data_IF_207112341869
#
_entry.id   IF_207112341869
#
_cell.length_a   1.000
_cell.length_b   1.000
_cell.length_c   1.000
_cell.angle_alpha   90.00
_cell.angle_beta   90.00
_cell.angle_gamma   90.00
#
_symmetry.space_group_name_H-M   'P 1'
#
loop_
_entity.id
_entity.type
_entity.pdbx_description
1 polymer ?
#
# COMPACT_ATOMS: atom_id res chain seq x y z
N UNK A 1 -13.59 31.22 1.00
CA UNK A 1 -14.05 29.96 0.34
C UNK A 1 -14.79 29.67 0.99
N UNK A 2 -16.20 29.21 0.76
CA UNK A 2 -16.39 28.61 1.73
C UNK A 2 -16.20 27.04 2.07
N UNK A 3 -16.22 26.79 3.18
CA UNK A 3 -15.68 25.21 3.46
C UNK A 3 -16.80 24.09 3.07
N UNK A 4 -16.95 23.16 2.75
CA UNK A 4 -17.91 22.48 2.27
C UNK A 4 -17.51 20.87 2.78
N UNK A 5 -18.74 20.59 3.34
CA UNK A 5 -18.53 19.53 4.55
C UNK A 5 -19.61 18.35 4.19
N UNK A 6 -19.32 17.40 4.23
CA UNK A 6 -20.02 15.89 3.72
C UNK A 6 -20.82 15.56 4.59
N UNK A 7 -21.71 14.85 4.56
CA UNK A 7 -22.50 13.97 5.43
C UNK A 7 -21.52 12.87 5.59
N UNK A 8 -22.04 11.81 6.81
CA UNK A 8 -20.87 10.69 6.76
C UNK A 8 -21.70 9.83 5.97
N UNK A 9 -20.15 9.00 5.20
CA UNK A 9 -20.30 7.74 4.43
C UNK A 9 -20.72 7.93 2.90
N UNK A 10 -20.74 9.60 3.20
CA UNK A 10 -21.30 9.60 1.82
C UNK A 10 -19.94 10.04 0.62
N UNK A 11 -19.04 10.67 0.69
CA UNK A 11 -17.77 10.84 -0.03
C UNK A 11 -16.47 10.21 0.48
N UNK A 12 -15.85 9.53 -0.19
CA UNK A 12 -14.26 9.58 -0.28
C UNK A 12 -13.69 10.12 -1.76
N UNK A 13 -12.56 10.85 -1.24
CA UNK A 13 -11.68 11.14 -2.25
C UNK A 13 -10.49 10.08 -2.68
N UNK A 14 -10.30 9.82 -3.92
CA UNK A 14 -8.95 9.14 -4.33
C UNK A 14 -8.02 9.68 -5.56
N UNK A 15 -6.37 10.07 -4.77
CA UNK A 15 -5.69 10.38 -5.66
C UNK A 15 -4.15 9.49 -5.94
N UNK A 16 -3.49 9.84 -6.53
CA UNK A 16 -2.46 9.66 -6.79
C UNK A 16 -1.05 10.80 -6.26
N UNK A 17 -0.13 10.32 -5.60
CA UNK A 17 1.43 11.26 -5.62
C UNK A 17 2.08 10.58 -6.37
N UNK A 18 2.88 10.93 -7.78
CA UNK A 18 2.90 10.19 -8.96
C UNK A 18 4.11 10.71 -9.08
N UNK A 19 5.41 9.44 -9.70
CA UNK A 19 6.70 10.04 -10.27
C UNK A 19 7.89 10.77 -9.04
N UNK A 20 7.17 10.13 -7.83
CA UNK A 20 8.00 10.37 -6.54
C UNK A 20 9.64 9.70 -6.75
N UNK A 21 11.01 10.15 -7.67
CA UNK A 21 12.00 9.40 -7.24
C UNK A 21 12.94 9.28 -5.79
N UNK A 22 13.17 8.47 -5.48
CA UNK A 22 13.54 8.09 -3.96
C UNK A 22 14.32 7.11 -4.42
N UNK A 23 15.98 7.49 -3.14
CA UNK A 23 16.90 7.14 -3.19
C UNK A 23 16.81 5.88 -2.47
N UNK A 24 17.40 4.68 -2.85
CA UNK A 24 17.09 3.98 -1.31
C UNK A 24 18.97 3.80 -0.83
N UNK A 25 18.83 2.87 0.36
CA UNK A 25 19.97 2.69 1.09
C UNK A 25 21.16 2.44 0.37
N UNK A 26 21.12 1.62 -0.49
CA UNK A 26 21.78 0.76 -1.56
C UNK A 26 22.44 1.93 -2.63
N UNK A 27 21.72 2.83 -2.53
CA UNK A 27 22.12 3.97 -3.52
C UNK A 27 21.36 3.95 -4.99
N UNK A 28 20.45 3.20 -4.83
CA UNK A 28 19.50 2.77 -6.35
C UNK A 28 18.78 3.77 -6.00
N UNK A 29 17.69 4.27 -7.14
CA UNK A 29 17.12 4.99 -7.29
C UNK A 29 15.80 4.39 -8.28
N UNK A 30 14.78 4.11 -7.43
CA UNK A 30 13.46 3.66 -7.65
C UNK A 30 12.80 5.00 -7.78
N UNK A 31 11.28 4.60 -8.72
CA UNK A 31 10.54 5.62 -8.74
C UNK A 31 9.25 5.09 -8.20
N UNK A 32 8.52 5.88 -7.39
CA UNK A 32 7.71 5.22 -6.47
C UNK A 32 6.28 6.10 -6.80
N UNK A 33 5.25 5.45 -6.47
CA UNK A 33 3.83 6.34 -6.19
C UNK A 33 3.13 6.02 -5.21
N UNK A 34 2.42 6.70 -4.47
CA UNK A 34 1.53 6.91 -3.36
C UNK A 34 -0.10 6.89 -3.59
N UNK A 35 -0.57 6.21 -3.71
CA UNK A 35 -2.34 5.95 -3.60
C UNK A 35 -2.41 6.75 -2.51
N UNK A 36 -3.64 7.36 -2.43
CA UNK A 36 -4.23 8.17 -1.17
C UNK A 36 -5.59 8.03 -1.23
N UNK A 37 -6.31 7.38 -0.11
CA UNK A 37 -7.99 7.61 -0.02
C UNK A 37 -8.44 8.23 1.56
N UNK A 38 -8.87 9.41 1.30
CA UNK A 38 -9.57 10.22 2.26
C UNK A 38 -11.02 10.67 2.90
N UNK A 39 -11.56 9.88 3.28
CA UNK A 39 -12.94 10.32 3.91
C UNK A 39 -13.60 11.70 4.16
N UNK A 40 -14.11 12.22 3.70
CA UNK A 40 -14.53 13.57 2.97
C UNK A 40 -14.97 14.04 4.36
N UNK A 41 -15.83 12.87 5.79
CA UNK A 41 -16.27 13.23 6.88
C UNK A 41 -15.46 13.44 7.88
N UNK A 42 -14.71 12.20 8.23
CA UNK A 42 -13.68 11.82 9.43
C UNK A 42 -12.36 12.61 8.93
N UNK A 43 -11.98 12.70 7.90
CA UNK A 43 -10.91 12.72 7.57
C UNK A 43 -9.99 11.77 7.62
N UNK A 44 -10.53 10.54 7.78
CA UNK A 44 -9.53 9.63 7.81
C UNK A 44 -8.71 8.74 6.51
N UNK A 45 -7.53 8.95 6.45
CA UNK A 45 -6.54 8.65 5.23
C UNK A 45 -5.84 7.42 5.29
N UNK A 46 -5.68 6.97 4.23
CA UNK A 46 -5.12 5.20 3.91
C UNK A 46 -4.16 6.43 2.53
N UNK A 47 -2.78 5.98 3.24
CA UNK A 47 -1.71 6.13 2.12
C UNK A 47 -1.33 4.28 1.93
N UNK A 48 -1.01 4.08 0.47
CA UNK A 48 0.03 3.08 -0.31
C UNK A 48 0.93 3.06 -0.78
N UNK A 49 1.86 2.88 -0.71
CA UNK A 49 3.02 3.06 -1.90
C UNK A 49 3.45 2.22 -2.78
N UNK A 50 3.50 1.83 -3.89
CA UNK A 50 3.94 1.18 -5.14
C UNK A 50 4.50 1.42 -5.88
N UNK A 51 5.16 0.61 -6.45
CA UNK A 51 6.35 0.86 -8.02
C UNK A 51 5.70 1.08 -9.21
N UNK A 52 4.57 0.71 -9.00
CA UNK A 52 3.50 0.86 -10.50
C UNK A 52 2.46 1.68 -10.03
N UNK A 53 1.40 2.27 -11.28
CA UNK A 53 0.48 3.46 -10.72
C UNK A 53 -0.50 2.03 -12.09
N UNK A 54 -0.69 1.11 -12.13
CA UNK A 54 -2.04 0.53 -12.81
C UNK A 54 -3.43 0.31 -12.81
N UNK A 55 -4.49 0.59 -13.44
CA UNK A 55 -5.74 0.41 -12.95
C UNK A 55 -6.02 -0.62 -11.70
N UNK A 56 -5.81 -1.28 -11.95
CA UNK A 56 -5.58 -3.14 -10.99
C UNK A 56 -5.22 -2.66 -9.42
N UNK A 57 -3.97 -1.97 -9.70
CA UNK A 57 -3.09 -1.39 -8.25
C UNK A 57 -4.02 -0.61 -8.11
N UNK A 58 -4.60 0.32 -8.56
CA UNK A 58 -5.79 1.13 -7.77
C UNK A 58 -6.99 0.63 -7.21
N UNK A 59 -7.19 -0.43 -7.96
CA UNK A 59 -8.52 -1.15 -7.54
C UNK A 59 -8.28 -2.35 -6.59
N UNK A 60 -7.05 -3.00 -6.36
CA UNK A 60 -6.64 -3.84 -5.17
C UNK A 60 -6.39 -2.78 -4.02
N UNK A 61 -6.02 -1.41 -4.32
CA UNK A 61 -5.81 -0.51 -2.82
C UNK A 61 -7.28 -0.22 -2.27
N UNK A 62 -8.34 -0.26 -3.08
CA UNK A 62 -9.33 0.50 -3.21
C UNK A 62 -10.40 -0.59 -2.02
N UNK A 63 -10.31 -1.38 -3.22
CA UNK A 63 -10.87 -2.66 -1.69
C UNK A 63 -10.19 -2.98 -0.45
N UNK A 64 -8.96 -2.83 -0.04
CA UNK A 64 -8.26 -2.89 1.12
C UNK A 64 -8.59 -2.17 1.89
N UNK A 65 -8.73 -0.74 1.22
CA UNK A 65 -9.08 0.81 1.97
C UNK A 65 -10.83 0.26 2.35
N UNK A 66 -11.39 -0.05 1.35
CA UNK A 66 -12.72 -0.03 2.04
C UNK A 66 -13.06 -1.39 3.14
N UNK A 67 -12.04 -2.46 3.12
CA UNK A 67 -11.98 -3.36 3.89
C UNK A 67 -11.56 -3.15 5.51
N UNK A 68 -10.19 -1.72 4.93
CA UNK A 68 -9.85 -1.75 6.63
C UNK A 68 -10.91 -0.68 7.19
N UNK A 69 -11.53 0.86 6.38
CA UNK A 69 -12.42 1.46 6.85
C UNK A 69 -13.97 0.84 7.30
N UNK A 70 -14.21 -0.33 7.31
CA UNK A 70 -15.02 -1.50 7.22
C UNK A 70 -16.44 -1.08 6.55
N UNK A 71 -16.24 -1.00 5.42
CA UNK A 71 -17.71 -0.74 4.52
C UNK A 71 -17.47 0.80 2.89
N UNK A 72 -18.28 0.71 2.18
CA UNK A 72 -18.37 1.23 1.22
C UNK A 72 -18.47 3.04 0.74
N UNK A 73 -18.03 3.97 0.73
CA UNK A 73 -18.33 5.54 0.81
C UNK A 73 -19.29 5.48 -0.58
N UNK A 74 -20.99 6.03 -0.54
CA UNK A 74 -21.60 6.09 -1.62
C UNK A 74 -20.91 6.67 -3.01
N UNK A 75 -20.29 7.59 -2.80
CA UNK A 75 -19.17 8.02 -3.86
C UNK A 75 -17.97 7.94 -3.71
N UNK A 76 -17.29 8.07 -4.89
CA UNK A 76 -15.63 7.87 -5.11
C UNK A 76 -15.57 9.48 -5.82
N UNK A 77 -15.02 10.18 -5.27
CA UNK A 77 -14.40 11.54 -6.08
C UNK A 77 -13.21 11.27 -6.25
N UNK A 78 -12.93 11.45 -7.71
CA UNK A 78 -11.21 11.12 -8.41
C UNK A 78 -10.98 12.67 -9.24
N UNK A 79 -10.01 12.50 -9.54
CA UNK A 79 -9.70 13.43 -11.01
C UNK A 79 -9.62 12.96 -12.24
N UNK A 80 -9.10 13.55 -13.00
CA UNK A 80 -9.24 12.68 -14.34
C UNK A 80 -7.85 11.83 -14.63
N UNK A 81 -7.31 11.29 -13.53
CA UNK A 81 -6.74 10.18 -13.78
C UNK A 81 -6.85 9.04 -14.76
N UNK A 82 -5.59 8.97 -15.80
CA UNK A 82 -6.14 7.85 -16.97
C UNK A 82 -6.70 6.40 -16.53
N UNK A 83 -6.30 6.27 -15.35
CA UNK A 83 -6.59 4.91 -14.55
C UNK A 83 -8.34 4.42 -14.25
N UNK A 84 -9.03 5.88 -14.37
CA UNK A 84 -10.22 5.82 -14.29
C UNK A 84 -10.99 6.59 -15.22
N UNK A 85 -10.39 7.37 -16.45
CA UNK A 85 -10.70 8.13 -17.12
C UNK A 85 -10.33 7.97 -18.59
N UNK A 86 -11.17 6.97 -19.31
CA UNK A 86 -10.58 7.06 -20.89
C UNK A 86 -10.86 8.48 -21.80
N UNK A 87 -11.42 9.51 -21.10
CA UNK A 87 -11.99 10.84 -21.75
C UNK A 87 -12.15 11.43 -20.38
N UNK A 88 -11.28 13.00 -20.19
CA UNK A 88 -11.20 13.50 -18.99
C UNK A 88 -12.84 14.37 -18.67
N UNK A 89 -12.95 14.44 -17.46
CA UNK A 89 -14.40 15.51 -17.51
C UNK A 89 -13.99 17.20 -17.70
N UNK A 90 -14.79 17.83 -18.53
CA UNK A 90 -14.60 18.95 -18.53
C UNK A 90 -15.66 20.15 -18.23
N UNK A 91 -15.40 21.36 -18.56
CA UNK A 91 -17.19 21.80 -18.49
C UNK A 91 -18.14 21.92 -19.62
N UNK A 92 -17.63 21.27 -20.77
CA UNK A 92 -18.03 20.74 -21.40
C UNK A 92 -19.04 19.93 -21.99
N UNK A 93 -17.87 18.83 -21.35
CA UNK A 93 -18.34 17.24 -21.58
C UNK A 93 -18.86 16.74 -20.14
N UNK A 94 -19.26 15.65 -20.22
CA UNK A 94 -18.81 14.27 -18.86
C UNK A 94 -17.97 13.72 -18.65
N UNK A 95 -17.27 13.22 -19.54
CA UNK A 95 -16.35 13.26 -20.11
C UNK A 95 -16.46 11.34 -19.80
N UNK A 96 -15.52 10.55 -20.13
CA UNK A 96 -16.32 8.93 -19.88
C UNK A 96 -14.69 8.42 -18.87
N UNK A 97 -15.73 7.53 -17.96
CA UNK A 97 -15.25 6.62 -17.36
C UNK A 97 -14.75 5.71 -18.15
N UNK A 98 -13.90 4.49 -17.57
CA UNK A 98 -13.22 3.28 -18.15
C UNK A 98 -14.35 2.36 -17.75
N UNK A 99 -14.94 1.31 -18.72
CA UNK A 99 -15.34 0.62 -18.67
C UNK A 99 -15.16 -0.31 -17.58
N UNK A 100 -13.80 -0.65 -17.27
CA UNK A 100 -13.40 -1.86 -16.42
C UNK A 100 -13.31 -0.99 -14.63
N UNK A 101 -13.36 0.14 -14.85
CA UNK A 101 -13.23 0.85 -13.50
C UNK A 101 -14.97 1.45 -13.30
N UNK A 102 -15.70 1.61 -14.06
CA UNK A 102 -16.90 1.53 -13.97
C UNK A 102 -17.40 0.43 -13.32
N UNK A 103 -17.32 -0.92 -14.19
CA UNK A 103 -17.91 -2.25 -13.38
C UNK A 103 -17.56 -2.67 -12.21
N UNK A 104 -15.76 -1.86 -12.06
CA UNK A 104 -15.53 -2.30 -10.28
C UNK A 104 -16.43 -1.22 -9.14
N UNK A 105 -16.86 -0.01 -9.47
CA UNK A 105 -17.70 1.00 -8.84
C UNK A 105 -19.03 0.41 -8.61
N UNK A 106 -19.61 -0.29 -9.55
CA UNK A 106 -20.91 -0.88 -9.26
C UNK A 106 -20.68 -2.16 -8.54
N UNK A 107 -19.69 -3.05 -9.06
CA UNK A 107 -19.75 -4.36 -8.31
C UNK A 107 -19.65 -3.54 -7.00
N UNK A 108 -18.42 -2.37 -5.74
CA UNK A 108 -18.36 -2.16 -4.95
C UNK A 108 -19.47 -1.41 -4.00
N UNK A 109 -20.46 -1.09 -5.29
CA UNK A 109 -21.60 -0.54 -4.42
C UNK A 109 -21.67 1.31 -4.88
N UNK A 110 -20.22 1.92 -4.94
CA UNK A 110 -20.15 3.29 -4.82
C UNK A 110 -20.32 4.08 -6.40
N UNK A 111 -20.41 4.78 -6.77
CA UNK A 111 -20.34 5.78 -7.95
C UNK A 111 -19.01 6.72 -8.09
N UNK A 112 -18.45 6.86 -9.12
CA UNK A 112 -17.60 7.37 -9.21
C UNK A 112 -18.00 8.90 -9.97
N UNK A 113 -17.40 10.10 -9.45
CA UNK A 113 -17.49 11.38 -9.80
C UNK A 113 -16.42 11.87 -10.00
N UNK A 114 -15.79 11.69 -11.42
CA UNK A 114 -14.67 12.93 -12.03
C UNK A 114 -14.83 14.72 -11.40
N UNK A 115 -13.81 14.73 -11.16
CA UNK A 115 -13.48 16.39 -10.79
C UNK A 115 -13.86 17.24 -12.15
N UNK A 116 -14.17 18.12 -11.94
CA UNK A 116 -14.17 19.57 -13.42
C UNK A 116 -12.57 19.97 -13.42
N UNK A 117 -12.36 19.64 -14.73
CA UNK A 117 -10.89 20.19 -14.88
C UNK A 117 -10.90 22.05 -14.39
N UNK A 118 -9.54 21.79 -13.85
CA UNK A 118 -10.07 23.45 -13.33
C UNK A 118 -10.57 24.44 -12.56
N UNK A 119 -11.03 23.23 -11.61
CA UNK A 119 -11.98 24.00 -10.62
C UNK A 119 -11.05 22.86 -9.49
N UNK A 120 -10.44 23.70 -8.35
CA UNK A 120 -9.72 23.45 -7.89
C UNK A 120 -10.27 23.45 -6.35
N UNK A 121 -11.40 24.00 -6.59
CA UNK A 121 -12.33 23.93 -5.21
C UNK A 121 -12.93 22.76 -4.48
N UNK A 122 -13.03 21.41 -5.41
CA UNK A 122 -13.55 20.02 -5.05
C UNK A 122 -12.17 19.23 -4.22
N UNK A 123 -10.87 19.81 -4.38
CA UNK A 123 -9.99 18.90 -3.86
C UNK A 123 -9.07 19.30 -2.53
N UNK A 124 -9.55 20.68 -1.83
CA UNK A 124 -8.20 20.71 -0.84
C UNK A 124 -8.77 20.18 0.26
N UNK A 125 -9.09 19.17 0.13
CA UNK A 125 -8.76 17.74 1.45
C UNK A 125 -7.77 17.29 1.06
N UNK A 126 -7.34 16.89 -0.17
CA UNK A 126 -6.35 16.13 -0.72
C UNK A 126 -5.27 17.10 -0.42
N UNK A 127 -5.34 18.04 -0.97
CA UNK A 127 -4.15 18.59 -1.53
C UNK A 127 -3.16 18.67 0.15
N UNK A 128 -3.82 18.85 1.01
CA UNK A 128 -3.26 19.22 2.45
C UNK A 128 -2.76 17.96 2.84
N UNK A 129 -3.70 17.19 2.32
CA UNK A 129 -2.57 15.18 2.61
C UNK A 129 -1.60 14.88 1.45
N UNK A 130 -1.73 15.82 0.33
CA UNK A 130 -0.24 15.61 -0.74
C UNK A 130 0.76 16.34 -0.13
N UNK A 131 0.71 17.28 0.53
CA UNK A 131 1.58 17.97 1.35
C UNK A 131 2.48 17.29 2.31
N UNK A 132 1.69 16.23 2.77
CA UNK A 132 2.39 16.00 4.03
C UNK A 132 3.41 14.58 3.25
N UNK A 133 2.52 14.41 2.72
CA UNK A 133 3.50 13.19 1.90
C UNK A 133 5.41 13.70 1.55
N UNK A 134 5.25 15.12 1.05
CA UNK A 134 6.68 15.66 0.99
C UNK A 134 7.68 15.10 2.46
N UNK A 135 6.92 14.98 3.07
CA UNK A 135 8.08 14.50 4.28
C UNK A 135 9.02 13.28 3.69
N UNK A 136 8.17 12.71 3.08
CA UNK A 136 9.28 11.15 2.34
C UNK A 136 10.44 11.71 1.65
N UNK A 137 10.71 13.05 1.04
CA UNK A 137 12.01 13.30 0.76
C UNK A 137 13.14 13.37 1.37
N UNK A 138 13.04 14.02 3.40
CA UNK A 138 13.83 13.96 4.33
C UNK A 138 14.59 12.67 4.12
N UNK A 139 14.02 11.49 4.08
CA UNK A 139 14.78 9.67 4.23
C UNK A 139 15.25 9.41 2.66
N UNK A 140 15.31 10.35 1.84
CA UNK A 140 16.19 10.17 0.88
C UNK A 140 17.56 9.29 1.13
N UNK A 141 17.87 7.83 0.32
CA UNK A 141 19.41 6.78 1.07
C UNK A 141 19.11 6.41 2.29
N UNK A 142 17.90 6.56 3.48
CA UNK A 142 17.83 6.18 4.37
C UNK A 142 16.88 4.80 4.68
N UNK A 143 16.58 4.48 3.72
CA UNK A 143 15.42 2.90 3.71
C UNK A 143 15.76 2.20 2.79
N UNK A 144 15.48 1.05 2.77
CA UNK A 144 15.34 0.30 1.46
C UNK A 144 13.66 0.11 1.17
N UNK A 145 13.12 -0.39 0.39
CA UNK A 145 11.62 -0.60 0.06
C UNK A 145 10.97 -1.23 1.13
N UNK A 146 11.02 -2.03 1.51
CA UNK A 146 10.12 -2.35 2.95
C UNK A 146 10.01 -1.87 3.99
N UNK A 147 11.14 -1.17 4.33
CA UNK A 147 11.45 0.33 5.29
C UNK A 147 10.41 1.16 4.73
N UNK A 148 10.79 1.41 3.84
CA UNK A 148 9.78 2.49 2.94
C UNK A 148 8.24 2.41 3.32
N UNK A 149 7.86 1.40 2.98
CA UNK A 149 6.72 0.82 2.97
C UNK A 149 6.23 0.80 4.67
N UNK A 150 7.32 0.50 5.71
CA UNK A 150 6.67 0.58 6.94
C UNK A 150 6.58 2.50 7.51
N UNK A 151 7.31 2.90 6.96
CA UNK A 151 7.15 4.21 7.11
C UNK A 151 5.76 4.66 6.45
N UNK A 152 5.51 4.77 5.55
CA UNK A 152 3.80 4.78 5.07
C UNK A 152 3.25 4.47 5.90
N UNK A 153 3.15 2.80 6.93
CA UNK A 153 2.54 2.41 7.24
C UNK A 153 2.27 3.13 8.84
N UNK A 154 3.44 3.93 9.22
CA UNK A 154 3.70 4.57 10.77
C UNK A 154 2.91 5.94 10.63
N UNK A 155 3.11 6.52 8.87
CA UNK A 155 2.74 7.60 8.83
C UNK A 155 0.89 7.32 8.71
N UNK A 156 0.68 6.34 8.17
CA UNK A 156 -0.87 6.48 8.03
C UNK A 156 -1.81 6.11 9.41
N UNK A 157 -0.81 5.73 10.99
CA UNK A 157 -1.09 5.70 12.06
C UNK A 157 -1.12 6.98 12.38
N UNK A 158 -0.26 7.66 12.43
CA UNK A 158 0.03 9.46 12.72
C UNK A 158 -0.80 10.28 12.78
N UNK A 159 -1.34 9.95 11.21
CA UNK A 159 -1.97 10.94 10.75
C UNK A 159 -4.09 10.53 11.20
N UNK A 160 -3.92 9.31 11.43
CA UNK A 160 -5.28 8.92 12.22
C UNK A 160 -5.62 8.93 13.76
N UNK A 161 -4.34 8.91 13.82
CA UNK A 161 -4.69 9.22 15.63
C UNK A 161 -4.19 10.38 16.35
N UNK A 162 -3.85 11.17 15.68
CA UNK A 162 -3.48 12.56 15.59
C UNK A 162 -4.89 13.40 16.09
N UNK A 163 -4.71 15.12 16.56
CA UNK A 163 -5.96 15.83 15.97
C UNK A 163 -5.58 16.20 14.75
N UNK A 164 -6.95 16.28 13.91
CA UNK A 164 -6.51 17.09 12.83
C UNK A 164 -7.32 18.23 12.75
N UNK A 165 -5.96 19.28 12.52
CA UNK A 165 -5.93 20.57 12.38
C UNK A 165 -7.21 21.43 12.30
N UNK A 166 -7.78 21.07 10.99
CA UNK A 166 -9.05 21.47 10.10
C UNK A 166 -10.23 21.14 10.44
N UNK A 167 -10.18 19.99 11.37
CA UNK A 167 -11.40 20.24 11.69
C UNK A 167 -11.87 20.20 13.45
N UNK A 168 -10.36 19.72 13.98
CA UNK A 168 -10.23 19.74 15.48
C UNK A 168 -10.59 18.98 16.28
N UNK A 169 -10.78 16.98 15.08
CA UNK A 169 -11.35 16.18 15.64
C UNK A 169 -9.91 15.19 15.56
N UNK A 170 -10.15 13.83 16.10
CA UNK A 170 -9.13 12.67 15.72
C UNK A 170 -9.95 11.67 14.63
N UNK A 171 -9.40 11.72 13.27
CA UNK A 171 -10.31 11.00 12.52
C UNK A 171 -10.16 9.63 12.54
N UNK A 172 -9.34 8.90 12.99
CA UNK A 172 -10.07 7.63 13.86
C UNK A 172 -11.49 7.08 14.23
N UNK A 173 -11.71 8.41 15.85
CA UNK A 173 -13.05 8.36 16.38
C UNK A 173 -13.71 8.81 15.27
N UNK A 174 -13.88 10.11 14.40
CA UNK A 174 -14.90 10.13 13.89
C UNK A 174 -14.92 8.96 12.30
N UNK A 175 -14.44 8.43 12.37
CA UNK A 175 -14.88 6.77 11.05
C UNK A 175 -15.78 6.20 12.20
N UNK A 176 -15.38 5.80 13.38
CA UNK A 176 -16.06 5.15 14.24
C UNK A 176 -17.62 5.68 14.00
N UNK A 177 -17.86 6.58 14.33
CA UNK A 177 -19.17 7.43 13.81
C UNK A 177 -19.68 7.36 12.28
N UNK A 178 -18.73 7.12 11.01
CA UNK A 178 -19.16 7.59 10.17
C UNK A 178 -19.39 5.75 9.25
N UNK A 179 -19.17 4.68 10.24
CA UNK A 179 -18.92 3.22 9.81
C UNK A 179 -20.25 2.89 9.82
N UNK A 180 -21.45 3.22 10.20
CA UNK A 180 -22.75 2.83 10.33
C UNK A 180 -23.35 3.86 9.27
N UNK A 181 -22.59 4.82 8.39
CA UNK A 181 -23.17 5.49 7.00
C UNK A 181 -22.67 4.80 5.89
N UNK A 182 -21.87 3.94 6.07
CA UNK A 182 -21.25 3.39 4.79
C UNK A 182 -22.04 2.41 4.17
N UNK A 183 -22.20 2.40 2.95
CA UNK A 183 -22.63 0.80 2.61
C UNK A 183 -21.80 -0.74 3.22
N UNK A 184 -23.08 -1.25 3.06
CA UNK A 184 -22.38 -2.45 3.10
C UNK A 184 -20.70 -3.15 2.38
N UNK A 185 -19.87 -4.26 2.54
CA UNK A 185 -18.58 -4.30 1.90
C UNK A 185 -19.57 -5.45 0.64
N UNK A 186 -19.14 -5.78 -0.25
CA UNK A 186 -19.68 -6.89 -1.49
C UNK A 186 -19.36 -8.26 -0.67
N UNK A 187 -19.46 -9.16 -1.16
CA UNK A 187 -18.85 -10.50 -0.69
C UNK A 187 -17.27 -10.82 -1.11
N UNK A 188 -16.95 -11.77 -0.60
CA UNK A 188 -15.48 -11.69 -0.35
C UNK A 188 -14.89 -12.32 -2.13
N UNK A 189 -15.98 -13.18 -2.48
CA UNK A 189 -15.31 -13.49 -3.63
C UNK A 189 -15.41 -12.70 -4.68
N UNK A 190 -16.44 -11.39 -4.72
CA UNK A 190 -16.27 -10.26 -5.24
C UNK A 190 -15.29 -9.36 -5.20
N UNK A 191 -14.94 -9.19 -3.41
CA UNK A 191 -13.41 -8.03 -3.27
C UNK A 191 -12.09 -8.84 -4.03
N UNK A 192 -12.33 -10.59 -3.81
CA UNK A 192 -10.94 -11.13 -4.38
C UNK A 192 -10.63 -11.21 -5.47
N UNK A 193 -12.05 -10.79 -6.62
CA UNK A 193 -11.22 -10.53 -7.96
C UNK A 193 -10.82 -9.28 -8.13
N UNK A 194 -11.08 -8.26 -7.17
CA UNK A 194 -10.17 -6.95 -7.58
C UNK A 194 -8.77 -6.97 -6.53
N UNK A 195 -8.31 -7.87 -6.23
CA UNK A 195 -7.19 -8.22 -5.22
C UNK A 195 -6.03 -8.56 -6.58
N UNK A 196 -4.86 -8.02 -6.26
CA UNK A 196 -4.12 -8.27 -7.56
C UNK A 196 -3.53 -9.46 -6.60
N UNK A 197 -4.05 -10.50 -7.96
CA UNK A 197 -3.72 -11.84 -7.99
C UNK A 197 -2.06 -12.35 -7.46
N UNK A 198 -1.09 -12.74 -6.54
CA UNK A 198 0.00 -12.72 -6.10
C UNK A 198 -0.62 -13.99 -5.76
N UNK A 199 0.72 -14.98 -5.51
CA UNK A 199 0.28 -16.35 -5.43
C UNK A 199 0.72 -16.47 -3.89
N UNK A 200 -0.66 -16.71 -3.13
CA UNK A 200 -0.59 -16.83 -1.89
C UNK A 200 0.44 -18.00 -1.41
N UNK A 201 1.51 -18.11 -0.54
CA UNK A 201 2.16 -18.86 -0.04
C UNK A 201 1.87 -18.92 1.49
N UNK A 202 2.40 -20.29 1.95
CA UNK A 202 2.50 -20.29 3.86
C UNK A 202 4.34 -20.27 3.44
N UNK A 203 4.82 -19.32 4.79
CA UNK A 203 5.60 -19.02 5.59
C UNK A 203 5.67 -20.39 6.07
N UNK A 204 7.52 -20.90 5.75
CA UNK A 204 7.87 -22.26 6.61
C UNK A 204 8.10 -22.16 8.19
N UNK A 205 8.45 -23.05 9.18
CA UNK A 205 9.06 -22.90 10.38
C UNK A 205 10.38 -22.30 10.33
N UNK A 206 11.54 -22.47 9.35
CA UNK A 206 12.71 -21.48 8.81
C UNK A 206 12.14 -20.42 8.13
N UNK A 207 11.37 -19.25 8.58
CA UNK A 207 11.11 -17.81 7.41
C UNK A 207 11.31 -17.98 6.41
N UNK A 208 11.04 -19.21 5.77
CA UNK A 208 11.35 -19.10 3.93
C UNK A 208 9.63 -19.02 3.40
N UNK A 209 9.97 -18.62 2.43
CA UNK A 209 8.81 -18.72 1.20
C UNK A 209 9.18 -19.74 0.20
N UNK A 210 8.57 -20.65 -0.76
CA UNK A 210 8.73 -21.04 -2.06
C UNK A 210 8.20 -20.10 -3.03
N UNK A 211 9.22 -19.90 -4.19
CA UNK A 211 8.48 -19.47 -5.21
C UNK A 211 9.45 -19.80 -6.41
N UNK A 212 8.73 -20.80 -7.31
CA UNK A 212 9.64 -21.56 -8.40
C UNK A 212 10.73 -22.33 -8.32
N UNK A 213 10.44 -22.97 -7.23
CA UNK A 213 11.11 -24.15 -6.72
C UNK A 213 12.49 -23.81 -5.36
N UNK A 214 12.44 -22.58 -5.42
CA UNK A 214 13.38 -21.80 -4.99
C UNK A 214 12.85 -20.86 -3.32
N UNK A 215 14.04 -21.11 -2.12
CA UNK A 215 13.64 -20.79 -1.22
C UNK A 215 13.85 -18.71 -0.86
N UNK A 216 13.39 -18.25 -0.11
CA UNK A 216 13.36 -16.93 -0.66
C UNK A 216 12.72 -16.97 1.61
N UNK A 217 13.81 -15.58 1.91
CA UNK A 217 13.77 -15.49 3.48
C UNK A 217 13.04 -14.39 3.60
N UNK A 218 12.28 -14.53 4.88
CA UNK A 218 11.55 -13.35 5.30
C UNK A 218 11.47 -12.97 6.35
N UNK A 219 11.27 -11.96 7.11
CA UNK A 219 11.49 -11.39 8.76
C UNK A 219 10.94 -12.77 9.64
N UNK A 220 11.63 -13.53 10.83
CA UNK A 220 11.05 -14.11 11.54
C UNK A 220 9.32 -13.94 12.26
N UNK A 221 9.43 -12.51 12.28
CA UNK A 221 7.49 -12.44 12.85
C UNK A 221 6.54 -13.11 11.70
N UNK A 222 7.03 -13.42 10.50
CA UNK A 222 5.90 -13.75 9.98
C UNK A 222 6.12 -15.18 9.99
N UNK A 223 6.68 -16.22 10.22
CA UNK A 223 6.48 -17.51 10.33
C UNK A 223 5.35 -18.24 10.46
N UNK A 224 5.30 -19.14 9.73
CA UNK A 224 3.92 -19.80 9.66
C UNK A 224 2.88 -18.73 8.97
N UNK A 225 3.00 -17.81 9.11
CA UNK A 225 1.38 -16.94 8.63
C UNK A 225 1.91 -16.74 7.04
N UNK A 226 0.26 -17.15 6.63
CA UNK A 226 0.35 -16.45 4.65
C UNK A 226 0.33 -15.22 4.68
N UNK A 227 1.43 -15.34 3.74
CA UNK A 227 1.69 -13.99 2.94
C UNK A 227 1.59 -14.52 1.28
N UNK A 228 1.29 -12.82 0.20
CA UNK A 228 1.26 -13.19 -0.39
C UNK A 228 2.61 -12.85 -1.64
N UNK A 229 2.57 -13.49 -2.69
CA UNK A 229 3.99 -12.78 -3.60
C UNK A 229 3.19 -12.00 -4.89
N UNK A 230 4.49 -11.26 -5.04
CA UNK A 230 3.80 -10.26 -6.49
C UNK A 230 5.41 -10.34 -7.02
N UNK A 231 5.33 -10.41 -8.43
CA UNK A 231 6.74 -10.36 -9.30
C UNK A 231 6.51 -9.00 -9.82
N UNK A 232 7.29 -8.15 -10.21
CA UNK A 232 7.67 -6.91 -10.95
C UNK A 232 9.25 -6.95 -11.04
N UNK A 233 9.71 -6.45 -12.46
CA UNK A 233 11.09 -6.17 -13.37
C UNK A 233 12.02 -7.23 -12.22
N UNK A 234 11.42 -8.79 -12.35
CA UNK A 234 12.58 -9.42 -11.99
C UNK A 234 12.52 -9.40 -10.09
N UNK A 235 12.14 -8.70 -9.38
CA UNK A 235 11.57 -8.94 -7.85
C UNK A 235 10.72 -9.53 -7.59
N UNK A 236 11.14 -10.32 -6.72
CA UNK A 236 9.37 -10.98 -5.93
C UNK A 236 9.42 -10.32 -4.59
N UNK A 237 8.16 -9.73 -4.79
CA UNK A 237 7.73 -9.01 -3.34
C UNK A 237 7.09 -9.71 -2.54
N UNK A 238 6.90 -9.67 -1.56
CA UNK A 238 6.33 -10.35 -0.49
C UNK A 238 5.83 -9.21 0.58
N UNK A 239 4.23 -9.57 0.48
CA UNK A 239 3.49 -8.89 1.10
C UNK A 239 2.76 -9.42 2.38
N UNK A 240 2.21 -8.71 3.35
CA UNK A 240 1.65 -9.25 4.77
C UNK A 240 0.64 -8.29 4.66
N UNK A 241 -0.70 -8.70 5.03
CA UNK A 241 -1.77 -7.46 5.17
C UNK A 241 -1.04 -6.51 4.22
N UNK A 242 -0.82 -5.72 2.86
CA UNK A 242 -0.82 -4.50 2.30
C UNK A 242 0.36 -4.13 2.90
N UNK A 243 1.33 -4.90 3.44
CA UNK A 243 2.63 -4.32 4.05
C UNK A 243 3.69 -5.19 3.34
N UNK A 244 4.48 -4.33 2.46
CA UNK A 244 5.58 -5.01 2.15
C UNK A 244 6.15 -5.73 3.20
N UNK A 245 6.92 -6.60 3.15
CA UNK A 245 7.56 -7.49 4.51
C UNK A 245 9.02 -7.47 4.03
N UNK A 246 9.40 -8.29 2.63
CA UNK A 246 10.56 -8.42 2.24
C UNK A 246 10.82 -8.15 0.27
N UNK A 247 11.65 -8.23 -0.09
CA UNK A 247 11.81 -8.10 -1.57
C UNK A 247 13.20 -8.52 -1.78
N UNK A 248 13.38 -9.54 -2.93
CA UNK A 248 14.37 -10.24 -3.23
C UNK A 248 14.60 -10.30 -4.75
N UNK A 249 15.78 -10.23 -5.96
CA UNK A 249 15.54 -10.01 -7.03
C UNK A 249 15.28 -12.13 -6.58
N UNK A 250 14.74 -12.26 -8.01
CA UNK A 250 14.71 -13.23 -8.58
C UNK A 250 16.10 -14.29 -9.33
N UNK A 251 16.22 -15.32 -8.42
CA UNK A 251 17.61 -16.16 -8.87
C UNK A 251 17.34 -17.70 -9.04
N UNK A 252 18.05 -18.59 -9.17
CA UNK A 252 18.48 -19.88 -9.97
C UNK A 252 18.99 -20.04 -8.29
N UNK A 253 19.45 -19.35 -7.08
CA UNK A 253 20.00 -20.24 -6.13
C UNK A 253 18.99 -21.12 -5.27
N UNK A 254 18.76 -22.11 -4.48
CA UNK A 254 17.69 -23.06 -3.91
C UNK A 254 17.40 -22.40 -2.90
N UNK A 255 18.23 -21.35 -2.03
CA UNK A 255 18.32 -20.85 -0.91
C UNK A 255 18.53 -19.50 -1.27
N UNK A 256 17.86 -18.44 -0.86
CA UNK A 256 17.89 -16.80 -0.88
C UNK A 256 17.79 -16.12 0.19
N UNK A 257 18.85 -16.19 1.25
CA UNK A 257 18.62 -15.18 2.30
C UNK A 257 19.07 -13.64 2.58
N UNK A 258 18.57 -12.83 2.99
CA UNK A 258 18.67 -11.49 3.29
C UNK A 258 19.42 -11.56 5.35
N UNK A 259 20.78 -11.38 4.97
CA UNK A 259 21.86 -10.96 5.97
C UNK A 259 20.87 -10.82 6.87
N UNK A 260 20.06 -9.71 7.04
CA UNK A 260 18.97 -9.44 7.98
C UNK A 260 18.10 -10.13 9.03
N UNK A 261 17.44 -11.05 7.82
CA UNK A 261 16.24 -12.08 8.55
C UNK A 261 17.22 -13.34 9.02
N UNK A 262 18.59 -13.58 8.68
CA UNK A 262 19.24 -14.46 8.88
C UNK A 262 19.87 -14.39 10.41
N UNK A 263 20.22 -12.79 10.41
CA UNK A 263 20.81 -12.55 11.07
C UNK A 263 19.50 -12.33 12.96
N UNK A 264 18.71 -12.24 12.47
CA UNK A 264 17.20 -11.94 13.47
C UNK A 264 16.72 -13.30 13.80
N UNK A 265 17.25 -14.73 12.97
CA UNK A 265 16.59 -16.22 12.77
C UNK A 265 17.25 -16.47 13.98
N UNK A 266 19.14 -16.08 13.32
CA UNK A 266 20.06 -16.62 14.59
C UNK A 266 19.53 -16.08 16.11
N UNK A 267 19.65 -14.96 16.33
CA UNK A 267 19.52 -13.99 17.69
C UNK A 267 18.24 -15.04 18.00
N UNK A 268 16.74 -15.30 17.60
CA UNK A 268 16.26 -15.81 18.25
C UNK A 268 16.29 -17.39 18.58
N UNK A 269 16.98 -18.05 17.55
CA UNK A 269 17.71 -19.23 18.35
C UNK A 269 18.50 -19.49 18.66
N UNK A 270 19.54 -18.85 19.37
CA UNK A 270 20.48 -18.63 19.99
C UNK A 270 20.97 -17.37 21.01
N UNK A 271 20.34 -16.62 21.32
CA UNK A 271 20.06 -15.67 21.90
C UNK A 271 21.41 -15.52 22.60
N UNK A 272 22.33 -15.91 23.22
CA UNK A 272 23.49 -15.54 24.10
C UNK A 272 24.57 -16.38 23.32
N UNK A 273 24.78 -16.01 22.01
CA UNK A 273 25.57 -16.37 21.29
C UNK A 273 26.66 -14.79 21.12
N UNK A 274 27.93 -15.01 21.37
CA UNK A 274 28.43 -13.32 21.72
C UNK A 274 28.75 -12.29 20.33
N UNK A 275 28.61 -13.25 19.07
CA UNK A 275 29.14 -12.65 17.94
C UNK A 275 28.50 -12.94 16.81
N UNK A 276 26.93 -13.20 16.37
CA UNK A 276 25.68 -13.70 15.45
C UNK A 276 26.03 -12.61 14.56
N UNK A 277 26.70 -11.72 14.26
CA UNK A 277 26.93 -10.98 12.93
C UNK A 277 27.96 -11.50 12.48
N UNK A 278 28.86 -12.20 12.87
CA UNK A 278 30.26 -12.83 12.10
C UNK A 278 29.41 -14.29 11.79
N UNK A 279 29.00 -14.78 12.99
CA UNK A 279 28.87 -16.33 12.67
C UNK A 279 27.74 -15.99 11.28
N UNK A 280 26.90 -15.05 11.29
CA UNK A 280 25.73 -14.84 10.18
C UNK A 280 26.44 -15.28 9.04
N UNK A 281 27.38 -14.25 8.94
CA UNK A 281 28.23 -13.99 7.69
C UNK A 281 29.04 -15.19 7.11
N UNK A 282 29.27 -15.82 7.96
CA UNK A 282 30.32 -16.96 7.85
C UNK A 282 29.43 -18.37 7.06
N UNK A 283 27.94 -18.79 7.98
CA UNK A 283 27.22 -19.63 7.57
C UNK A 283 26.37 -18.90 6.41
N UNK A 284 26.28 -17.86 6.12
CA UNK A 284 25.42 -17.36 4.54
C UNK A 284 26.34 -17.84 3.67
N UNK A 285 28.05 -17.38 4.05
CA UNK A 285 28.76 -17.88 3.08
C UNK A 285 29.21 -19.55 2.26
N UNK A 286 28.72 -19.85 3.26
CA UNK A 286 29.00 -21.36 3.43
C UNK A 286 27.83 -22.15 2.37
N UNK A 287 26.39 -21.75 2.84
CA UNK A 287 24.95 -21.79 2.53
C UNK A 287 25.29 -21.33 1.38
N UNK A 288 25.74 -20.42 0.18
CA UNK A 288 26.12 -19.87 -0.79
C UNK A 288 27.25 -20.92 -1.35
N UNK A 289 28.29 -21.60 -0.98
CA UNK A 289 28.79 -22.62 -1.64
C UNK A 289 28.57 -23.36 -2.05
N UNK A 290 27.48 -24.04 -0.39
CA UNK A 290 26.58 -25.46 -0.83
C UNK A 290 25.95 -25.66 -1.91
N UNK A 291 24.93 -24.56 -2.57
CA UNK A 291 23.72 -24.77 -3.01
C UNK A 291 23.77 -23.73 -4.08
N UNK A 292 24.65 -22.80 -4.54
CA UNK A 292 24.84 -22.82 -6.00
C UNK A 292 25.35 -23.77 -6.67
#
# INVERSE_FOLDING_TARGET
VARYETAPGTQAQVDWKENIKFRLKDGNVIEVHIAMLILSYSRFRIFNISTTKSQEILKSFLTQSFEMIGGVPKELLTDNMKAVMDQPRTRFSKGQINRRFEQFAHDMGTKIRPCIAGRPMTKGKVEASMKLLDEIHAYQGKFNLPELHAYISKLNQRVNYQLHQGTGKIPIIELEKEKSHLLPLPTEKVRDSYRIIGQHVKVNASNMITYQGNQYSVPSEYARKRVQLQVFNHELHVYYNMKLIACHSISNAKLNYKEEHYIEALQLSSPYYPDIDDLAKENLKAIGEMYE
#
